data_IF_304476215887
#
_entry.id   IF_304476215887
#
_cell.length_a   1.000
_cell.length_b   1.000
_cell.length_c   1.000
_cell.angle_alpha   90.00
_cell.angle_beta   90.00
_cell.angle_gamma   90.00
#
_symmetry.space_group_name_H-M   'P 1'
#
loop_
_entity.id
_entity.type
_entity.pdbx_description
1 polymer ?
#
# COMPACT_ATOMS: atom_id res chain seq x y z
N UNK A 1 39.00 8.40 8.34
CA UNK A 1 38.54 9.45 8.31
C UNK A 1 36.86 10.05 8.77
N UNK A 2 36.59 11.14 9.36
CA UNK A 2 35.02 11.60 9.65
C UNK A 2 34.32 11.10 8.69
N UNK A 3 32.86 10.91 9.07
CA UNK A 3 32.23 10.67 8.09
C UNK A 3 30.96 11.17 8.63
N UNK A 4 29.55 11.86 7.47
CA UNK A 4 28.63 11.78 7.52
C UNK A 4 27.45 10.94 8.69
N UNK A 5 26.22 10.99 9.24
CA UNK A 5 26.48 10.16 10.36
C UNK A 5 25.19 9.16 9.82
N UNK A 6 24.64 9.80 8.40
CA UNK A 6 23.51 8.82 8.07
C UNK A 6 24.14 8.31 6.46
N UNK A 7 24.78 9.41 5.87
CA UNK A 7 25.46 8.43 4.79
C UNK A 7 26.62 8.11 4.55
N UNK A 8 27.28 8.11 5.68
CA UNK A 8 28.51 7.96 5.56
C UNK A 8 29.62 8.81 4.65
N UNK A 9 29.24 9.78 4.00
CA UNK A 9 29.82 10.33 3.55
C UNK A 9 31.13 11.04 3.98
N UNK A 10 32.53 10.68 3.33
CA UNK A 10 33.72 11.27 3.93
C UNK A 10 33.81 12.74 4.28
N UNK A 11 34.57 12.90 5.09
CA UNK A 11 34.42 14.81 5.76
C UNK A 11 36.01 15.08 5.19
N UNK A 12 36.29 15.68 3.91
CA UNK A 12 37.03 16.27 3.86
C UNK A 12 38.55 16.88 5.39
N UNK A 13 39.41 16.51 5.17
CA UNK A 13 40.33 16.82 6.25
C UNK A 13 41.49 17.47 5.68
N UNK A 14 41.93 18.59 6.28
CA UNK A 14 43.24 19.57 6.17
C UNK A 14 44.41 18.67 5.90
N UNK A 15 45.16 19.13 4.65
CA UNK A 15 45.73 18.07 4.18
C UNK A 15 46.24 16.74 3.91
N UNK A 16 44.58 16.49 3.49
CA UNK A 16 44.74 15.12 2.67
C UNK A 16 45.49 15.03 1.68
N UNK A 17 45.89 14.00 1.23
CA UNK A 17 46.52 13.49 -0.47
C UNK A 17 44.87 12.84 -1.19
N UNK A 18 45.08 13.70 -2.24
CA UNK A 18 43.73 13.48 -3.25
C UNK A 18 42.41 14.32 -2.84
N UNK A 19 42.65 15.11 -2.05
CA UNK A 19 40.94 15.79 -1.69
C UNK A 19 40.25 15.98 -2.70
N UNK A 20 40.26 15.74 -4.05
CA UNK A 20 38.99 15.73 -4.94
C UNK A 20 38.87 14.67 -5.33
N UNK A 21 39.46 13.09 -5.11
CA UNK A 21 38.73 11.90 -4.33
C UNK A 21 37.82 11.57 -3.61
N UNK A 22 37.98 12.28 -2.50
CA UNK A 22 37.12 12.14 -1.53
C UNK A 22 36.03 13.27 -1.78
N UNK A 23 36.32 14.14 -2.07
CA UNK A 23 34.98 15.28 -2.74
C UNK A 23 33.74 14.51 -4.08
N UNK A 24 34.29 14.19 -4.65
CA UNK A 24 33.94 13.39 -5.38
C UNK A 24 32.62 12.05 -5.13
N UNK A 25 33.68 11.33 -4.41
CA UNK A 25 33.00 10.53 -3.62
C UNK A 25 31.81 10.71 -2.77
N UNK A 26 31.95 11.71 -2.21
CA UNK A 26 30.80 12.60 -1.69
C UNK A 26 29.96 13.06 -2.05
N UNK A 27 29.71 13.67 -3.57
CA UNK A 27 28.77 13.80 -4.45
C UNK A 27 28.52 12.62 -4.90
N UNK A 28 29.15 11.61 -5.41
CA UNK A 28 28.39 10.25 -5.98
C UNK A 28 27.72 9.61 -4.75
N UNK A 29 27.80 9.65 -3.88
CA UNK A 29 26.72 9.40 -2.71
C UNK A 29 25.51 10.11 -2.13
N UNK A 30 26.19 11.60 -2.51
CA UNK A 30 24.75 12.43 -2.88
C UNK A 30 23.67 12.38 -3.60
N UNK A 31 24.67 12.28 -4.75
CA UNK A 31 23.90 11.35 -6.44
C UNK A 31 22.43 10.23 -6.15
N UNK A 32 23.44 9.43 -5.72
CA UNK A 32 22.83 7.75 -5.32
C UNK A 32 21.95 8.19 -4.13
N UNK A 33 22.16 9.08 -3.14
CA UNK A 33 21.06 9.37 -1.37
C UNK A 33 19.83 9.88 -2.17
N UNK A 34 19.81 10.78 -3.31
CA UNK A 34 19.12 11.43 -3.66
C UNK A 34 17.71 11.29 -5.23
N UNK A 35 19.13 10.47 -6.12
CA UNK A 35 18.62 10.52 -7.73
C UNK A 35 18.63 9.16 -7.53
N UNK A 36 19.69 8.31 -7.05
CA UNK A 36 19.58 7.12 -7.80
C UNK A 36 19.34 5.69 -7.84
N UNK A 37 18.95 5.22 -8.26
CA UNK A 37 17.97 3.90 -8.77
C UNK A 37 19.66 2.62 -8.20
N UNK A 38 19.44 1.43 -7.47
CA UNK A 38 20.19 0.51 -7.57
C UNK A 38 19.12 -0.27 -8.33
N UNK A 39 19.59 -1.39 -9.44
CA UNK A 39 18.53 -2.06 -9.56
C UNK A 39 19.79 -3.65 -9.34
N UNK A 40 19.07 -4.61 -8.77
CA UNK A 40 19.32 -6.10 -7.67
C UNK A 40 18.52 -6.95 -8.32
N UNK A 41 19.49 -8.35 -9.19
CA UNK A 41 18.78 -9.15 -10.24
C UNK A 41 19.29 -9.89 -9.21
N UNK A 42 18.18 -11.16 -8.10
CA UNK A 42 18.18 -12.29 -7.59
C UNK A 42 18.79 -13.14 -7.86
N UNK A 43 19.94 -13.57 -7.67
CA UNK A 43 20.99 -14.46 -8.62
C UNK A 43 20.62 -16.06 -7.93
N UNK A 44 20.06 -16.15 -6.64
CA UNK A 44 19.91 -17.21 -5.87
C UNK A 44 18.41 -17.29 -5.08
N UNK A 45 18.01 -18.31 -4.74
CA UNK A 45 16.97 -18.37 -4.10
C UNK A 45 16.78 -18.33 -2.36
N UNK A 46 17.74 -17.10 -2.13
CA UNK A 46 17.80 -16.89 -0.70
C UNK A 46 17.77 -15.52 -0.40
N UNK A 47 17.59 -15.29 0.85
CA UNK A 47 17.46 -14.06 1.52
C UNK A 47 19.07 -13.30 0.97
N UNK A 48 19.10 -11.88 1.15
CA UNK A 48 19.61 -10.84 0.36
C UNK A 48 20.02 -9.81 1.63
N UNK A 49 21.36 -9.34 1.49
CA UNK A 49 21.60 -8.42 2.35
C UNK A 49 22.65 -7.25 2.00
N UNK A 50 21.69 -6.27 1.59
CA UNK A 50 22.52 -4.70 1.00
C UNK A 50 24.01 -4.58 0.93
N UNK A 51 25.17 -4.57 0.84
CA UNK A 51 26.36 -4.73 0.52
C UNK A 51 26.51 -3.22 1.09
N UNK A 52 27.49 -3.13 2.29
CA UNK A 52 27.33 -1.90 3.24
C UNK A 52 29.03 -1.76 3.17
N UNK A 53 30.02 -2.65 2.48
CA UNK A 53 31.64 -2.41 2.59
C UNK A 53 31.77 -2.10 1.31
N UNK A 54 33.10 -1.53 0.59
CA UNK A 54 33.58 -1.52 -0.17
C UNK A 54 33.43 -0.44 -0.97
N UNK A 55 33.44 0.30 -2.85
CA UNK A 55 33.52 1.36 -3.16
C UNK A 55 32.20 1.84 -3.16
N UNK A 56 32.14 3.51 -2.85
CA UNK A 56 31.34 4.05 -2.60
C UNK A 56 30.43 4.77 -4.02
N UNK A 57 29.29 4.95 -4.55
CA UNK A 57 27.82 4.15 -3.15
C UNK A 57 27.77 3.47 -2.71
N UNK A 58 27.77 2.32 -2.24
CA UNK A 58 26.82 1.68 -1.35
C UNK A 58 25.64 1.07 -1.92
N UNK A 59 25.41 -0.64 -1.89
CA UNK A 59 24.03 -0.61 -2.56
C UNK A 59 23.10 0.11 -1.50
N UNK A 60 23.11 0.18 -0.34
CA UNK A 60 22.29 0.48 0.92
C UNK A 60 22.00 2.17 0.88
N UNK A 61 22.96 2.97 -0.10
CA UNK A 61 23.50 4.16 -0.14
C UNK A 61 22.26 5.32 -1.15
N UNK A 62 21.60 4.05 -1.90
CA UNK A 62 20.75 4.61 -3.33
C UNK A 62 19.16 4.77 -2.87
N UNK A 63 18.23 5.84 -3.53
CA UNK A 63 17.09 6.23 -2.68
C UNK A 63 16.24 4.98 -3.43
N UNK A 64 16.36 4.46 -4.44
CA UNK A 64 15.27 3.50 -5.11
C UNK A 64 16.32 2.19 -5.16
N UNK A 65 15.38 1.29 -5.14
CA UNK A 65 15.92 -0.04 -4.55
C UNK A 65 14.84 -0.97 -5.61
N UNK A 66 15.05 -1.32 -6.74
CA UNK A 66 14.40 -2.30 -7.73
C UNK A 66 14.95 -3.36 -7.65
N UNK A 67 14.60 -4.70 -7.13
CA UNK A 67 14.61 -6.47 -6.92
C UNK A 67 13.91 -6.85 -8.51
N UNK A 68 14.65 -7.08 -8.57
CA UNK A 68 14.28 -8.12 -10.05
C UNK A 68 14.49 -9.43 -9.75
N UNK A 69 13.63 -10.26 -10.32
CA UNK A 69 14.37 -11.91 -10.65
C UNK A 69 13.97 -12.28 -12.42
N UNK A 70 15.16 -11.79 -13.18
CA UNK A 70 14.88 -11.94 -14.51
C UNK A 70 14.71 -13.18 -14.94
N UNK A 71 16.29 -13.88 -14.01
CA UNK A 71 16.66 -15.44 -14.41
C UNK A 71 15.34 -16.35 -13.22
N UNK A 72 14.03 -15.96 -13.10
CA UNK A 72 13.53 -16.91 -12.34
C UNK A 72 13.94 -18.09 -11.77
N UNK A 73 14.61 -17.41 -10.78
CA UNK A 73 15.47 -17.90 -9.79
C UNK A 73 14.58 -18.24 -8.64
N UNK A 74 13.84 -17.15 -8.09
CA UNK A 74 13.16 -17.14 -6.97
C UNK A 74 11.62 -18.60 -7.18
N UNK A 75 11.99 -19.02 -5.95
CA UNK A 75 10.51 -20.26 -5.72
C UNK A 75 9.33 -19.63 -4.18
N UNK A 76 9.43 -18.91 -3.97
CA UNK A 76 8.72 -17.73 -2.79
C UNK A 76 10.10 -16.86 -2.58
N UNK A 77 8.57 -15.39 -2.15
CA UNK A 77 9.20 -14.46 -1.45
C UNK A 77 10.58 -14.86 -0.53
N UNK A 78 11.70 -13.73 -0.71
CA UNK A 78 12.82 -13.64 0.27
C UNK A 78 12.67 -12.50 0.96
N UNK A 79 13.78 -12.07 1.83
CA UNK A 79 13.97 -11.09 2.84
C UNK A 79 15.37 -10.17 1.91
N UNK A 80 14.92 -8.99 1.64
CA UNK A 80 16.38 -7.96 1.53
C UNK A 80 16.14 -7.15 2.75
N UNK A 81 17.76 -7.26 3.45
CA UNK A 81 18.10 -7.08 4.58
C UNK A 81 19.26 -4.98 4.19
N UNK A 82 18.15 -3.97 4.64
CA UNK A 82 19.39 -3.10 4.78
C UNK A 82 19.54 -2.57 6.13
N UNK A 83 20.65 -2.09 6.49
CA UNK A 83 21.29 -1.90 7.05
C UNK A 83 20.62 -0.76 8.63
N UNK A 84 20.63 -0.44 9.84
CA UNK A 84 20.05 0.21 10.64
C UNK A 84 20.12 1.84 10.50
N UNK A 85 20.18 2.32 9.17
CA UNK A 85 20.31 3.76 9.05
C UNK A 85 19.16 4.65 9.10
N UNK A 86 19.03 5.77 9.45
CA UNK A 86 17.69 6.45 9.21
C UNK A 86 17.82 6.72 8.00
N UNK A 87 16.89 6.12 7.48
CA UNK A 87 16.72 6.84 5.44
C UNK A 87 15.21 6.61 4.92
N UNK A 88 14.81 7.66 4.50
CA UNK A 88 14.20 6.73 3.14
C UNK A 88 14.48 5.80 2.10
N UNK A 89 13.27 5.00 1.22
CA UNK A 89 13.56 4.42 0.53
C UNK A 89 12.29 4.10 -0.52
N UNK A 90 12.43 4.18 -1.68
CA UNK A 90 11.59 3.94 -2.30
C UNK A 90 11.93 2.61 -3.10
N UNK A 91 11.20 1.42 -2.66
CA UNK A 91 11.47 0.22 -2.90
C UNK A 91 10.49 -0.31 -3.74
N UNK A 92 11.12 -0.80 -4.84
CA UNK A 92 10.08 -1.71 -6.21
C UNK A 92 10.53 -3.47 -5.74
N UNK A 93 9.40 -4.11 -5.51
CA UNK A 93 9.12 -5.31 -5.91
C UNK A 93 8.71 -6.00 -7.31
N UNK A 94 10.15 -5.94 -8.28
CA UNK A 94 9.59 -6.48 -9.70
C UNK A 94 9.62 -8.04 -9.86
N UNK A 95 9.72 -8.76 -8.56
CA UNK A 95 9.29 -10.00 -8.89
C UNK A 95 8.19 -10.85 -8.78
N UNK A 96 7.91 -11.45 -8.95
CA UNK A 96 6.88 -12.57 -9.10
C UNK A 96 6.17 -13.14 -7.99
N UNK A 97 6.93 -12.95 -6.60
CA UNK A 97 6.48 -12.86 -4.79
C UNK A 97 6.54 -11.97 -4.17
N UNK A 98 5.69 -12.07 -3.35
CA UNK A 98 6.00 -10.90 -2.00
C UNK A 98 7.46 -10.75 -1.39
N UNK A 99 7.85 -9.62 -1.79
CA UNK A 99 9.13 -9.70 -0.82
C UNK A 99 9.07 -9.02 0.66
N UNK A 100 9.85 -9.17 1.71
CA UNK A 100 9.88 -8.94 2.78
C UNK A 100 11.22 -8.00 2.65
N UNK A 101 11.08 -6.36 3.42
CA UNK A 101 12.07 -5.36 3.17
C UNK A 101 12.66 -5.07 4.66
N UNK A 102 13.86 -5.56 5.66
CA UNK A 102 14.03 -5.58 7.07
C UNK A 102 15.10 -4.74 6.82
N UNK A 103 14.96 -3.96 8.01
CA UNK A 103 16.56 -3.78 8.77
C UNK A 103 17.39 -4.54 9.65
N UNK A 104 16.67 -5.73 9.74
CA UNK A 104 17.70 -7.09 10.04
C UNK A 104 16.85 -8.43 10.03
N UNK A 105 18.25 -9.03 10.14
CA UNK A 105 17.51 -10.27 8.72
C UNK A 105 16.39 -11.05 10.25
N UNK A 106 15.22 -11.80 9.54
CA UNK A 106 14.07 -12.53 10.27
C UNK A 106 13.75 -11.50 11.11
N UNK A 107 13.44 -9.95 10.83
CA UNK A 107 12.69 -9.52 11.45
C UNK A 107 11.35 -8.96 10.94
N UNK A 108 11.39 -9.20 9.24
CA UNK A 108 9.93 -9.62 8.57
C UNK A 108 9.13 -7.62 9.03
N UNK A 109 9.55 -6.74 8.32
CA UNK A 109 9.36 -5.21 9.30
C UNK A 109 8.48 -5.31 8.37
N UNK A 110 8.45 -5.21 7.07
CA UNK A 110 7.14 -4.53 5.80
C UNK A 110 7.14 -6.05 4.38
N UNK A 111 6.05 -6.25 4.24
CA UNK A 111 6.61 -6.97 3.03
C UNK A 111 5.52 -5.95 1.76
N UNK A 112 6.09 -5.73 1.01
CA UNK A 112 5.63 -5.58 -0.48
C UNK A 112 5.54 -6.37 -1.60
N UNK A 113 4.06 -6.04 -2.01
CA UNK A 113 3.44 -7.22 -2.67
C UNK A 113 4.35 -7.73 -4.23
N UNK A 114 4.33 -8.45 -4.86
CA UNK A 114 4.34 -8.71 -6.15
C UNK A 114 4.74 -7.65 -7.31
N UNK A 115 5.30 -6.63 -7.71
CA UNK A 115 4.94 -6.00 -8.98
C UNK A 115 4.55 -4.49 -8.36
N UNK A 116 5.29 -4.54 -7.34
CA UNK A 116 4.36 -3.21 -6.18
C UNK A 116 5.66 -2.02 -5.53
N UNK A 117 5.50 -0.96 -5.36
CA UNK A 117 6.21 -0.09 -5.27
C UNK A 117 5.63 0.62 -3.91
N UNK A 118 6.69 0.94 -2.97
CA UNK A 118 6.75 1.20 -1.54
C UNK A 118 7.13 2.43 -1.32
N UNK A 119 7.05 3.94 -0.69
CA UNK A 119 7.90 4.45 0.32
C UNK A 119 7.91 4.15 1.12
N UNK A 120 9.04 3.84 2.29
CA UNK A 120 9.09 2.87 3.52
C UNK A 120 10.90 3.86 3.59
N UNK A 121 10.40 4.08 4.98
CA UNK A 121 11.60 4.35 5.62
C UNK A 121 11.95 3.41 6.74
N UNK A 122 13.55 3.53 7.08
CA UNK A 122 14.66 3.12 8.42
C UNK A 122 14.47 3.82 9.43
N UNK A 123 13.33 3.45 10.27
CA UNK A 123 14.27 4.49 11.53
C UNK A 123 15.21 4.45 12.30
N UNK A 124 16.35 3.23 11.75
CA UNK A 124 17.19 3.03 12.45
C UNK A 124 16.97 2.19 13.28
N UNK A 125 16.41 1.61 13.34
CA UNK A 125 15.29 0.58 14.37
C UNK A 125 14.94 -1.20 13.24
N UNK A 126 13.75 -0.49 12.49
CA UNK A 126 12.71 -0.94 11.71
C UNK A 126 12.85 -0.44 10.69
N UNK A 127 12.14 -0.99 9.62
CA UNK A 127 11.58 -0.77 8.27
C UNK A 127 10.26 0.05 8.58
N UNK A 128 9.35 0.57 8.06
CA UNK A 128 7.89 0.98 8.22
C UNK A 128 7.41 1.47 7.46
N UNK A 129 6.53 1.82 7.36
CA UNK A 129 5.73 2.16 6.15
C UNK A 129 5.83 3.64 5.97
N UNK A 130 6.10 4.50 4.92
CA UNK A 130 5.89 5.90 5.17
C UNK A 130 4.48 6.34 4.54
N UNK A 131 3.13 5.48 4.98
CA UNK A 131 1.86 5.76 4.67
C UNK A 131 1.33 7.08 5.03
N UNK A 132 0.89 8.32 4.68
CA UNK A 132 0.24 9.05 4.93
C UNK A 132 -1.08 8.78 5.51
N UNK A 133 -1.12 8.58 6.77
CA UNK A 133 -2.20 8.23 7.49
C UNK A 133 -3.51 9.42 7.30
N UNK A 134 -2.97 10.24 7.21
CA UNK A 134 -4.30 11.63 6.85
C UNK A 134 -3.66 12.07 5.09
N UNK A 135 -5.65 11.75 4.75
CA UNK A 135 -6.08 12.10 3.26
C UNK A 135 -6.07 13.59 3.63
N UNK A 136 -5.29 14.64 3.79
CA UNK A 136 -5.73 16.30 3.61
C UNK A 136 -6.00 16.09 2.18
N UNK A 137 -7.45 16.16 1.73
CA UNK A 137 -8.20 16.62 0.21
C UNK A 137 -7.52 16.00 -0.65
N UNK A 138 -7.59 14.73 -0.45
CA UNK A 138 -7.80 13.98 -1.82
C UNK A 138 -8.63 13.71 -2.53
N UNK A 139 -8.40 14.46 -3.36
CA UNK A 139 -10.06 13.90 -4.80
C UNK A 139 -9.80 12.87 -5.16
N UNK A 140 -10.37 11.50 -5.15
CA UNK A 140 -10.42 10.62 -5.64
C UNK A 140 -10.88 10.75 -6.98
N UNK A 141 -10.04 10.38 -8.09
CA UNK A 141 -10.63 10.26 -9.14
C UNK A 141 -10.39 8.98 -9.80
N UNK A 142 -11.57 8.61 -10.18
CA UNK A 142 -11.75 6.97 -10.60
C UNK A 142 -11.88 6.05 -9.47
N UNK A 143 -12.06 6.05 -8.82
CA UNK A 143 -12.32 5.26 -8.08
C UNK A 143 -13.62 4.28 -8.44
N UNK A 144 -13.07 2.58 -8.15
CA UNK A 144 -14.49 1.62 -8.51
C UNK A 144 -14.92 0.88 -7.71
N UNK A 145 -16.61 1.22 -8.17
CA UNK A 145 -17.72 0.67 -7.32
C UNK A 145 -17.93 -0.83 -7.32
N UNK A 146 -18.06 -1.18 -6.78
CA UNK A 146 -18.17 -2.97 -7.14
C UNK A 146 -19.91 -3.07 -6.69
N UNK A 147 -20.43 -3.21 -8.07
CA UNK A 147 -22.23 -2.99 -8.16
C UNK A 147 -22.10 -4.96 -8.70
N UNK A 148 -23.51 -4.58 -7.87
CA UNK A 148 -24.11 -6.46 -7.74
C UNK A 148 -25.74 -5.95 -8.47
N UNK A 149 -26.16 -7.03 -9.32
CA UNK A 149 -27.26 -7.08 -9.89
C UNK A 149 -28.36 -8.29 -8.98
N UNK A 150 -29.22 -7.63 -8.48
CA UNK A 150 -30.37 -8.29 -7.56
C UNK A 150 -31.44 -8.53 -7.95
N UNK A 151 -31.77 -9.48 -8.64
CA UNK A 151 -33.56 -9.68 -8.71
C UNK A 151 -34.03 -10.54 -7.82
N UNK A 152 -35.16 -9.78 -7.10
CA UNK A 152 -35.76 -10.37 -5.84
C UNK A 152 -37.41 -10.07 -6.53
N UNK A 153 -37.85 -11.17 -5.93
CA UNK A 153 -39.65 -11.42 -5.86
C UNK A 153 -40.12 -11.32 -4.99
N UNK A 154 -39.85 -11.40 -3.86
CA UNK A 154 -40.73 -10.90 -2.74
C UNK A 154 -39.60 -11.50 -1.41
N UNK A 155 -39.52 -10.92 0.04
CA UNK A 155 -39.46 -11.53 1.09
C UNK A 155 -38.56 -10.37 1.50
N UNK A 156 -37.23 -11.31 2.66
CA UNK A 156 -35.82 -10.91 2.76
C UNK A 156 -34.84 -11.14 1.95
N UNK A 157 -34.18 -10.05 1.37
CA UNK A 157 -32.66 -9.90 0.50
C UNK A 157 -31.77 -9.41 1.30
N UNK A 158 -30.95 -10.44 1.33
CA UNK A 158 -29.76 -9.77 2.25
C UNK A 158 -28.58 -9.48 1.37
N UNK A 159 -28.08 -8.29 1.41
CA UNK A 159 -27.23 -7.38 0.66
C UNK A 159 -25.61 -7.51 1.68
N UNK A 160 -25.14 -8.56 1.16
CA UNK A 160 -23.63 -8.09 1.61
C UNK A 160 -22.58 -7.03 1.78
N UNK A 161 -22.52 -6.33 2.09
CA UNK A 161 -21.50 -5.30 2.89
C UNK A 161 -20.23 -5.39 2.11
N UNK A 162 -20.04 -6.65 2.21
CA UNK A 162 -18.21 -7.49 2.24
C UNK A 162 -18.45 -7.49 0.02
N UNK A 163 -19.13 -7.93 -0.43
CA UNK A 163 -19.41 -8.35 -2.06
C UNK A 163 -19.42 -6.86 -3.03
N UNK A 164 -20.41 -6.16 -2.29
CA UNK A 164 -20.29 -4.90 -3.13
C UNK A 164 -20.88 -3.33 -2.26
N UNK A 165 -20.45 -2.61 -2.78
CA UNK A 165 -21.06 -1.39 -2.04
C UNK A 165 -22.48 -0.41 -3.18
N UNK A 166 -22.69 -0.87 -4.47
CA UNK A 166 -23.64 -0.84 -5.03
C UNK A 166 -24.60 -1.99 -5.52
N UNK A 167 -25.61 -1.82 -5.38
CA UNK A 167 -26.89 -2.84 -5.33
C UNK A 167 -28.08 -2.12 -6.58
N UNK A 168 -28.27 -3.07 -7.77
CA UNK A 168 -29.26 -2.74 -8.34
C UNK A 168 -30.24 -3.81 -7.75
N UNK A 169 -31.69 -3.52 -7.40
CA UNK A 169 -32.80 -4.57 -7.37
C UNK A 169 -34.20 -3.95 -8.24
N UNK A 170 -34.48 -4.99 -8.59
CA UNK A 170 -36.12 -5.09 -9.19
C UNK A 170 -37.29 -5.46 -8.28
N UNK A 171 -37.55 -4.47 -7.87
CA UNK A 171 -39.09 -5.07 -6.97
C UNK A 171 -39.99 -5.73 -8.09
N UNK A 172 -40.17 -7.18 -7.41
CA UNK A 172 -41.48 -8.06 -7.86
C UNK A 172 -42.40 -8.55 -7.00
N UNK A 173 -42.26 -7.70 -6.24
CA UNK A 173 -43.17 -8.03 -4.75
C UNK A 173 -42.65 -7.08 -3.50
N UNK A 174 -43.11 -6.77 -2.29
CA UNK A 174 -42.48 -6.17 -1.33
C UNK A 174 -41.37 -7.13 -0.13
N UNK A 175 -40.60 -6.00 -0.41
CA UNK A 175 -39.10 -6.68 -0.34
C UNK A 175 -38.60 -6.34 1.20
N UNK A 176 -37.90 -6.82 2.20
CA UNK A 176 -37.55 -6.36 3.41
C UNK A 176 -35.43 -6.47 3.34
N UNK A 177 -34.85 -5.19 3.08
CA UNK A 177 -33.69 -5.55 2.29
C UNK A 177 -32.83 -5.37 3.88
N UNK A 178 -32.07 -6.41 4.37
CA UNK A 178 -31.06 -6.53 5.17
C UNK A 178 -29.55 -6.26 4.75
N UNK A 179 -28.71 -5.43 5.31
CA UNK A 179 -26.84 -5.50 5.33
C UNK A 179 -26.64 -6.74 5.70
N UNK A 180 -25.60 -7.42 5.53
CA UNK A 180 -25.06 -8.34 6.08
C UNK A 180 -23.37 -7.67 5.92
N UNK A 181 -22.85 -8.00 6.82
CA UNK A 181 -21.34 -8.24 6.57
C UNK A 181 -21.22 -6.60 6.78
N UNK A 182 -21.73 -5.65 7.52
CA UNK A 182 -21.41 -4.45 7.99
C UNK A 182 -20.24 -3.97 8.80
N UNK A 183 -19.15 -3.41 8.61
CA UNK A 183 -17.72 -3.03 9.24
C UNK A 183 -18.35 -3.27 11.10
N UNK A 184 -17.52 -3.53 11.48
CA UNK A 184 -18.24 -3.67 13.02
C UNK A 184 -17.59 -2.48 13.90
N UNK A 185 -16.40 -1.82 13.52
CA UNK A 185 -15.08 -1.16 13.61
C UNK A 185 -15.53 0.27 13.70
N UNK A 186 -15.41 0.72 14.94
CA UNK A 186 -15.92 2.50 15.73
C UNK A 186 -15.20 3.17 14.60
N UNK A 187 -14.25 3.01 13.69
CA UNK A 187 -13.95 3.79 12.86
C UNK A 187 -13.98 3.63 11.49
N UNK A 188 -15.04 2.80 10.85
CA UNK A 188 -14.93 2.60 9.71
C UNK A 188 -16.34 3.25 9.37
N UNK A 189 -16.40 4.06 8.23
CA UNK A 189 -18.33 4.20 7.28
C UNK A 189 -18.30 3.60 6.25
N UNK A 190 -19.55 2.55 6.11
CA UNK A 190 -19.76 2.24 5.42
C UNK A 190 -21.06 2.86 4.41
N UNK A 191 -20.85 2.93 3.38
CA UNK A 191 -21.97 3.92 1.92
C UNK A 191 -22.68 2.59 1.27
N UNK A 192 -23.52 2.33 1.15
CA UNK A 192 -24.24 1.54 0.15
C UNK A 192 -25.36 2.59 -0.46
N UNK A 193 -25.30 2.22 -2.37
CA UNK A 193 -26.15 2.97 -2.80
C UNK A 193 -26.81 2.20 -3.35
N UNK A 194 -28.21 1.72 -3.50
CA UNK A 194 -29.43 1.00 -3.77
C UNK A 194 -29.74 2.01 -5.30
N UNK A 195 -30.03 1.56 -6.10
CA UNK A 195 -30.76 1.65 -7.29
C UNK A 195 -32.08 0.53 -7.44
N UNK A 196 -33.24 1.45 -7.12
CA UNK A 196 -34.59 0.12 -7.06
C UNK A 196 -35.30 0.94 -8.03
N UNK A 197 -35.76 -0.25 -8.97
CA UNK A 197 -36.56 -0.65 -10.33
C UNK A 197 -38.28 -0.91 -9.77
N UNK A 198 -39.03 -0.69 -9.82
CA UNK A 198 -40.70 -0.96 -9.66
C UNK A 198 -40.54 -2.21 -10.85
N UNK A 199 -41.11 -3.02 -10.90
CA UNK A 199 -41.76 -3.82 -11.79
C UNK A 199 -43.17 -2.96 -12.36
N UNK A 200 -43.16 -3.33 -13.59
CA UNK A 200 -44.74 -2.88 -14.32
C UNK A 200 -46.21 -2.54 -13.29
N UNK A 201 -46.07 -3.49 -12.86
CA UNK A 201 -47.14 -2.92 -11.47
C UNK A 201 -47.37 -2.18 -10.25
N UNK A 202 -45.80 -1.41 -10.03
CA UNK A 202 -45.64 -0.22 -9.76
C UNK A 202 -46.33 -0.33 -7.96
N UNK A 203 -46.34 -1.26 -7.56
CA UNK A 203 -47.04 -1.28 -5.86
C UNK A 203 -46.43 -2.07 -5.13
N UNK A 204 -45.22 -2.35 -5.16
CA UNK A 204 -43.72 -3.27 -4.77
C UNK A 204 -43.83 -1.77 -3.53
N UNK A 205 -43.45 -2.19 -1.81
CA UNK A 205 -42.70 -1.84 -1.29
C UNK A 205 -41.46 -2.55 -0.74
N UNK A 206 -40.69 -1.46 0.01
CA UNK A 206 -39.44 -1.93 -0.29
C UNK A 206 -39.34 -1.16 1.69
N UNK A 207 -38.59 -2.20 2.45
CA UNK A 207 -38.26 -1.68 4.22
C UNK A 207 -36.92 -2.10 3.99
N UNK A 208 -36.02 -0.82 4.12
CA UNK A 208 -34.54 -1.08 5.07
C UNK A 208 -34.61 -1.50 6.36
N UNK A 209 -34.43 -2.80 6.44
CA UNK A 209 -33.81 -3.17 8.14
C UNK A 209 -32.23 -3.34 8.10
N UNK A 210 -32.02 -3.38 9.62
CA UNK A 210 -30.41 -3.80 10.29
C UNK A 210 -29.21 -2.23 9.62
N UNK A 211 -30.62 -1.32 8.99
CA UNK A 211 -29.39 -0.05 9.29
C UNK A 211 -28.65 0.66 10.81
N UNK A 212 -27.57 0.51 10.74
CA UNK A 212 -27.35 0.86 12.23
C UNK A 212 -26.64 2.26 11.67
N UNK A 213 -28.00 3.42 12.45
CA UNK A 213 -27.84 4.47 12.29
C UNK A 213 -26.95 4.91 13.40
N UNK A 214 -25.86 5.60 13.72
CA UNK A 214 -24.83 6.75 14.72
C UNK A 214 -26.06 7.50 15.05
N UNK A 215 -26.17 7.40 16.83
CA UNK A 215 -27.37 8.24 17.35
C UNK A 215 -27.67 9.50 16.78
N UNK A 216 -28.48 9.96 16.32
CA UNK A 216 -29.37 11.24 16.40
C UNK A 216 -29.45 11.19 14.49
N UNK A 217 -29.28 10.60 13.60
CA UNK A 217 -29.34 10.54 11.86
C UNK A 217 -30.96 9.81 11.61
N UNK A 218 -31.69 10.68 10.79
CA UNK A 218 -32.47 10.31 10.46
C UNK A 218 -32.05 9.23 8.77
N UNK A 219 -32.97 8.02 8.87
CA UNK A 219 -32.84 7.65 6.93
C UNK A 219 -33.07 8.65 6.10
N UNK A 220 -32.71 9.05 5.41
CA UNK A 220 -33.16 9.70 4.14
C UNK A 220 -33.59 8.86 3.15
N UNK A 221 -34.59 8.01 2.72
CA UNK A 221 -34.85 7.79 1.38
C UNK A 221 -35.35 8.47 0.28
N UNK A 222 -34.31 9.24 -0.77
CA UNK A 222 -34.93 10.13 -1.67
C UNK A 222 -35.16 9.04 -2.82
N UNK A 223 -36.75 9.25 -3.38
CA UNK A 223 -37.43 8.31 -4.16
C UNK A 223 -37.32 9.54 -5.24
N UNK A 224 -36.51 8.93 -6.33
CA UNK A 224 -37.05 9.87 -7.64
C UNK A 224 -37.87 9.28 -8.23
N UNK A 225 -38.58 10.13 -8.60
CA UNK A 225 -39.72 10.21 -9.68
C UNK A 225 -40.13 9.52 -11.13
#
# INVERSE_FOLDING_TARGET
>A
MATTTNLEAEHWTALQAQPEVTVNETFDVFDAAVTGTLTHNMSTDADYTLVTTGSKPQEWMYSRLSITDTDTVLTVGREIVAPKNNKHYVFENATAYDMTFSASAGQADIIIEAGRERLVRCNGSAIVAEESRVFHESEFRGYTETRKDNATATGTLNLSCASANVHNLTLTGNVSVVFTDVPSTNSTTFTSTLFVTQDGGGTNSMNVQGAIYASGQASTVSQAG
#
